data_IF_017111420217
#
_entry.id   IF_017111420217
#
_cell.length_a   1.000
_cell.length_b   1.000
_cell.length_c   1.000
_cell.angle_alpha   90.00
_cell.angle_beta   90.00
_cell.angle_gamma   90.00
#
_symmetry.space_group_name_H-M   'P 1'
#
loop_
_entity.id
_entity.type
_entity.pdbx_description
1 polymer ?
#
# COMPACT_ATOMS: atom_id res chain seq x y z
N UNK A 1 -37.07 -33.70 30.35
CA UNK A 1 -35.32 -33.35 30.27
C UNK A 1 -35.56 -32.91 28.91
N UNK A 2 -35.17 -31.88 28.66
CA UNK A 2 -35.23 -31.47 27.37
C UNK A 2 -33.65 -30.57 27.01
N UNK A 3 -32.75 -31.54 26.28
CA UNK A 3 -31.35 -31.10 26.10
C UNK A 3 -31.43 -30.49 24.90
N UNK A 4 -30.73 -29.11 25.38
CA UNK A 4 -29.87 -28.47 24.39
C UNK A 4 -28.80 -28.62 24.05
N UNK A 5 -28.99 -28.74 22.45
CA UNK A 5 -27.54 -29.42 21.76
C UNK A 5 -26.87 -28.05 21.41
N UNK A 6 -25.59 -27.41 21.66
CA UNK A 6 -24.80 -26.25 21.40
C UNK A 6 -24.18 -26.71 20.31
N UNK A 7 -24.81 -25.51 19.24
CA UNK A 7 -24.23 -25.87 18.05
C UNK A 7 -23.00 -24.75 18.01
N UNK A 8 -21.88 -25.25 17.92
CA UNK A 8 -20.95 -24.63 18.01
C UNK A 8 -20.14 -24.01 16.53
N UNK A 9 -20.42 -22.97 16.32
CA UNK A 9 -20.22 -21.70 15.01
C UNK A 9 -18.61 -22.95 14.54
N UNK A 10 -18.91 -23.36 13.37
CA UNK A 10 -17.44 -23.89 12.60
C UNK A 10 -16.73 -22.19 11.82
N UNK A 11 -17.28 -21.38 12.08
CA UNK A 11 -16.79 -20.25 11.20
C UNK A 11 -16.10 -20.02 12.11
N UNK A 12 -15.67 -20.06 13.68
CA UNK A 12 -14.15 -19.42 14.20
C UNK A 12 -13.20 -20.23 14.39
N UNK A 13 -13.57 -21.43 14.08
CA UNK A 13 -12.09 -21.82 13.89
C UNK A 13 -11.47 -21.91 12.39
N UNK A 14 -11.68 -21.49 11.63
CA UNK A 14 -11.22 -21.32 10.14
C UNK A 14 -10.76 -20.08 10.37
N UNK A 15 -11.15 -18.98 10.91
CA UNK A 15 -10.08 -17.42 10.93
C UNK A 15 -9.30 -17.95 12.07
N UNK A 16 -9.28 -18.36 13.07
CA UNK A 16 -7.89 -18.53 13.79
C UNK A 16 -7.00 -19.53 13.14
N UNK A 17 -6.93 -20.39 12.53
CA UNK A 17 -6.04 -20.74 11.26
C UNK A 17 -5.56 -20.01 10.18
N UNK A 18 -6.11 -19.06 9.48
CA UNK A 18 -5.69 -18.43 8.92
C UNK A 18 -4.97 -17.17 9.60
N UNK A 19 -5.19 -16.96 10.81
CA UNK A 19 -4.29 -15.88 11.49
C UNK A 19 -2.56 -16.22 11.99
N UNK A 20 -2.59 -17.45 11.88
CA UNK A 20 -1.18 -18.81 12.05
C UNK A 20 -0.23 -18.56 10.92
N UNK A 21 -1.09 -18.72 9.78
CA UNK A 21 0.00 -18.22 8.44
C UNK A 21 0.50 -17.40 8.04
N UNK A 22 1.91 -17.51 7.54
CA UNK A 22 2.96 -16.34 7.45
C UNK A 22 2.81 -16.03 6.11
N UNK A 23 2.98 -14.46 5.93
CA UNK A 23 2.79 -14.02 4.34
C UNK A 23 3.15 -14.18 3.68
N UNK A 24 4.10 -15.01 3.75
CA UNK A 24 5.32 -15.81 2.61
C UNK A 24 4.14 -17.35 2.12
N UNK A 25 3.66 -18.02 3.06
CA UNK A 25 2.58 -19.25 2.86
C UNK A 25 1.05 -18.53 2.17
N UNK A 26 0.58 -17.06 2.29
CA UNK A 26 -0.37 -16.98 1.95
C UNK A 26 -0.30 -15.89 0.45
N UNK A 27 1.04 -15.89 0.14
CA UNK A 27 1.40 -15.02 -0.88
C UNK A 27 1.99 -15.98 -2.07
N UNK A 28 1.79 -16.07 -3.43
CA UNK A 28 2.29 -16.58 -4.78
C UNK A 28 3.81 -15.86 -4.73
N UNK A 29 4.90 -16.19 -4.88
CA UNK A 29 6.13 -15.51 -5.60
C UNK A 29 5.29 -15.46 -6.90
N UNK A 30 6.05 -14.29 -8.06
CA UNK A 30 5.92 -14.56 -9.33
C UNK A 30 6.58 -13.74 -10.11
N UNK A 31 6.94 -13.30 -11.24
CA UNK A 31 7.92 -12.67 -11.80
C UNK A 31 7.25 -11.69 -13.06
N UNK A 32 6.96 -10.75 -13.11
CA UNK A 32 6.63 -10.26 -14.67
C UNK A 32 7.97 -9.92 -15.64
N UNK A 33 7.58 -10.05 -16.86
CA UNK A 33 8.80 -9.93 -17.79
C UNK A 33 7.93 -8.79 -18.62
N UNK A 34 8.86 -7.51 -18.90
CA UNK A 34 8.23 -6.32 -19.99
C UNK A 34 8.58 -6.91 -21.45
N UNK A 35 8.33 -6.33 -22.37
CA UNK A 35 8.37 -6.64 -23.68
C UNK A 35 9.39 -6.76 -24.18
N UNK A 36 10.43 -5.44 -23.31
CA UNK A 36 11.58 -5.30 -23.70
C UNK A 36 12.69 -6.24 -22.48
N UNK A 37 12.29 -7.29 -22.33
CA UNK A 37 13.13 -8.27 -21.33
C UNK A 37 13.17 -7.75 -20.11
N UNK A 38 12.68 -6.47 -19.29
CA UNK A 38 13.09 -6.21 -17.50
C UNK A 38 12.08 -6.70 -17.18
N UNK A 39 12.63 -7.35 -16.34
CA UNK A 39 12.13 -8.36 -15.11
C UNK A 39 11.59 -7.79 -13.77
N UNK A 40 10.59 -8.05 -12.83
CA UNK A 40 10.27 -7.12 -11.58
C UNK A 40 9.64 -8.56 -10.80
N UNK A 41 10.22 -9.06 -9.92
CA UNK A 41 9.69 -10.27 -8.99
C UNK A 41 8.74 -9.42 -8.13
N UNK A 42 8.02 -10.22 -7.61
CA UNK A 42 6.47 -9.40 -6.70
C UNK A 42 5.66 -11.06 -6.17
N UNK A 43 4.98 -10.68 -4.77
CA UNK A 43 4.15 -11.58 -4.72
C UNK A 43 2.49 -11.18 -4.49
N UNK A 44 1.70 -12.50 -4.65
CA UNK A 44 0.59 -12.00 -4.76
C UNK A 44 -0.09 -12.83 -4.10
N UNK A 45 -1.21 -12.23 -3.14
CA UNK A 45 -2.17 -12.95 -2.24
C UNK A 45 -3.49 -12.76 -3.37
N UNK A 46 -4.12 -13.70 -3.48
CA UNK A 46 -5.41 -13.97 -3.87
C UNK A 46 -6.44 -15.06 -3.17
N UNK A 47 -7.67 -13.93 -2.68
CA UNK A 47 -8.40 -14.79 -1.49
C UNK A 47 -8.83 -16.39 -2.21
N UNK A 48 -9.27 -17.17 -1.51
CA UNK A 48 -10.41 -18.43 -1.98
C UNK A 48 -11.68 -17.76 -2.52
N UNK A 49 -12.48 -18.67 -3.72
CA UNK A 49 -13.87 -17.97 -3.55
C UNK A 49 -13.70 -16.66 -4.13
N UNK A 50 -13.48 -16.82 -5.50
CA UNK A 50 -13.26 -15.39 -6.32
C UNK A 50 -14.47 -15.53 -7.16
N UNK A 51 -15.23 -16.35 -7.72
CA UNK A 51 -16.20 -16.85 -8.39
C UNK A 51 -17.04 -15.55 -8.49
N UNK A 52 -17.27 -14.74 -9.66
CA UNK A 52 -18.17 -13.90 -9.48
C UNK A 52 -18.54 -12.60 -8.43
N UNK A 53 -17.20 -12.23 -8.05
CA UNK A 53 -16.88 -11.11 -6.93
C UNK A 53 -15.59 -10.13 -7.65
N UNK A 54 -16.04 -9.02 -7.60
CA UNK A 54 -14.55 -7.99 -7.64
C UNK A 54 -14.53 -7.99 -6.63
N UNK A 55 -13.29 -8.06 -6.52
CA UNK A 55 -12.28 -7.50 -5.15
C UNK A 55 -11.42 -6.32 -5.21
N UNK A 56 -11.55 -5.86 -4.03
CA UNK A 56 -10.39 -4.55 -3.20
C UNK A 56 -8.76 -5.27 -4.01
N UNK A 57 -7.96 -4.01 -4.43
CA UNK A 57 -6.52 -4.59 -4.51
C UNK A 57 -5.89 -3.66 -3.87
N UNK A 58 -4.97 -4.08 -3.21
CA UNK A 58 -3.96 -3.43 -2.38
C UNK A 58 -2.34 -3.11 -2.89
N UNK A 59 -1.86 -2.21 -3.64
CA UNK A 59 -0.64 -2.54 -3.70
C UNK A 59 -0.01 -1.68 -2.31
N UNK A 60 1.48 -2.77 -2.22
CA UNK A 60 2.38 -2.64 -1.07
C UNK A 60 3.41 -2.01 -1.64
N UNK A 61 4.16 -1.02 -1.20
CA UNK A 61 5.56 -0.80 -1.66
C UNK A 61 6.60 -0.43 -0.28
N UNK A 62 7.80 -1.63 -0.25
CA UNK A 62 8.32 -1.84 0.47
C UNK A 62 9.73 -0.84 0.83
N UNK A 63 10.19 -0.54 1.79
CA UNK A 63 11.43 0.28 2.03
C UNK A 63 12.78 -0.11 1.53
N UNK A 64 13.43 0.79 1.65
CA UNK A 64 14.90 0.76 1.09
C UNK A 64 15.89 -0.78 1.47
N UNK A 65 15.07 -1.38 2.84
CA UNK A 65 16.24 -2.19 3.39
C UNK A 65 15.58 -3.52 2.76
N UNK A 66 14.15 -3.59 2.27
CA UNK A 66 13.31 -5.13 2.00
C UNK A 66 13.92 -5.32 -0.14
N UNK A 67 15.04 -4.50 -0.57
CA UNK A 67 15.13 -4.44 -1.45
C UNK A 67 16.37 -5.77 -2.33
N UNK A 68 15.66 -6.43 -3.33
CA UNK A 68 16.85 -7.62 -3.69
C UNK A 68 15.75 -8.36 -4.69
N UNK A 69 16.67 -9.88 -4.36
CA UNK A 69 16.11 -10.80 -5.69
C UNK A 69 15.16 -11.82 -5.10
N UNK A 70 15.03 -12.14 -3.92
CA UNK A 70 14.80 -13.17 -3.50
C UNK A 70 13.18 -13.61 -3.20
N UNK A 71 12.74 -12.56 -3.76
CA UNK A 71 11.05 -12.57 -4.13
C UNK A 71 10.27 -13.09 -2.87
N UNK A 72 11.06 -12.38 -1.40
CA UNK A 72 10.70 -13.12 0.12
C UNK A 72 10.63 -11.71 1.03
N UNK A 73 12.22 -10.52 0.91
CA UNK A 73 12.25 -9.58 1.94
C UNK A 73 10.83 -8.09 1.68
N UNK A 74 9.80 -8.61 0.60
CA UNK A 74 9.25 -7.49 0.75
C UNK A 74 8.12 -7.65 1.44
N UNK A 75 7.57 -9.01 2.00
CA UNK A 75 7.00 -9.26 2.94
C UNK A 75 7.06 -8.95 4.30
N UNK A 76 8.57 -8.16 4.97
CA UNK A 76 8.86 -8.28 5.91
C UNK A 76 8.02 -7.56 6.79
N UNK A 77 7.51 -6.11 6.27
CA UNK A 77 6.67 -4.98 6.84
C UNK A 77 5.42 -5.00 6.20
N UNK A 78 4.61 -5.17 7.09
CA UNK A 78 3.12 -4.65 6.67
C UNK A 78 2.19 -5.49 5.81
N UNK A 79 2.55 -6.01 5.20
CA UNK A 79 2.34 -7.62 4.25
C UNK A 79 1.25 -8.18 5.01
N UNK A 80 2.11 -8.48 6.04
CA UNK A 80 0.98 -9.38 7.05
C UNK A 80 -0.23 -8.56 7.88
N UNK A 81 0.07 -7.66 7.66
CA UNK A 81 -0.98 -6.71 8.61
C UNK A 81 -2.42 -6.65 7.60
N UNK A 82 -1.62 -6.13 6.74
CA UNK A 82 -2.48 -6.44 5.71
C UNK A 82 -3.60 -7.85 4.76
N UNK A 83 -2.69 -8.55 5.28
CA UNK A 83 -3.71 -10.10 4.83
C UNK A 83 -4.52 -10.04 5.81
N UNK A 84 -3.89 -10.17 7.30
CA UNK A 84 -4.86 -10.45 8.48
C UNK A 84 -6.15 -9.64 8.20
N UNK A 85 -6.01 -8.51 8.06
CA UNK A 85 -7.06 -7.64 7.98
C UNK A 85 -7.97 -7.96 6.75
N UNK A 86 -7.04 -8.13 5.55
CA UNK A 86 -7.94 -8.55 4.12
C UNK A 86 -8.78 -9.98 4.58
N UNK A 87 -8.13 -11.31 5.40
CA UNK A 87 -9.07 -12.27 5.00
C UNK A 87 -10.07 -12.39 6.36
N UNK A 88 -10.19 -11.22 7.14
CA UNK A 88 -11.09 -11.31 8.18
C UNK A 88 -12.32 -10.31 7.47
N UNK A 89 -12.32 -9.19 6.60
CA UNK A 89 -13.00 -8.35 6.07
C UNK A 89 -13.69 -8.63 4.50
N UNK A 90 -13.53 -9.93 4.45
CA UNK A 90 -13.84 -10.15 3.13
C UNK A 90 -13.00 -10.08 1.64
N UNK A 91 -12.37 -10.73 1.88
CA UNK A 91 -10.53 -10.41 0.88
C UNK A 91 -10.65 -9.25 -0.10
N UNK A 92 -8.99 -9.42 -0.39
CA UNK A 92 -8.40 -8.35 -1.24
C UNK A 92 -7.52 -9.16 -1.96
N UNK A 93 -7.14 -8.80 -3.14
CA UNK A 93 -5.71 -8.92 -3.39
C UNK A 93 -4.55 -8.48 -3.57
N UNK A 94 -3.53 -8.89 -2.93
CA UNK A 94 -2.67 -7.87 -2.31
C UNK A 94 -1.14 -7.83 -3.14
N UNK A 95 -1.02 -7.05 -3.71
CA UNK A 95 0.53 -7.03 -4.59
C UNK A 95 1.18 -6.28 -3.95
N UNK A 96 2.69 -7.09 -3.92
CA UNK A 96 3.62 -6.99 -3.12
C UNK A 96 5.06 -7.05 -4.41
N UNK A 97 5.36 -5.83 -5.04
CA UNK A 97 6.91 -6.10 -5.47
C UNK A 97 7.90 -6.07 -5.43
N UNK A 98 8.90 -6.43 -5.63
CA UNK A 98 10.37 -6.31 -5.19
C UNK A 98 11.07 -5.23 -5.86
N UNK A 99 11.24 -3.96 -5.43
CA UNK A 99 12.48 -3.37 -6.15
C UNK A 99 13.51 -4.01 -5.94
N UNK A 100 14.47 -3.98 -7.20
CA UNK A 100 16.15 -4.88 -7.07
C UNK A 100 16.59 -3.96 -6.74
N UNK A 101 18.13 -4.78 -6.21
CA UNK A 101 19.37 -4.05 -5.40
C UNK A 101 19.45 -3.10 -6.19
N UNK A 102 20.36 -2.24 -5.64
CA UNK A 102 20.73 -0.50 -5.99
C UNK A 102 19.60 0.38 -7.25
N UNK A 103 17.88 -0.25 -6.94
CA UNK A 103 17.40 1.02 -7.52
C UNK A 103 16.34 1.24 -6.64
N UNK A 104 15.41 2.42 -7.00
CA UNK A 104 14.86 3.17 -6.13
C UNK A 104 13.05 2.99 -6.60
N UNK A 105 12.44 3.19 -5.84
CA UNK A 105 10.69 3.38 -6.70
C UNK A 105 10.99 4.86 -6.87
N UNK A 106 11.64 5.83 -6.49
CA UNK A 106 11.36 7.03 -7.20
C UNK A 106 13.14 7.13 -7.27
N UNK A 107 13.30 7.70 -8.54
CA UNK A 107 14.86 8.38 -8.52
C UNK A 107 15.18 9.55 -7.66
N UNK A 108 15.50 10.12 -6.57
CA UNK A 108 15.50 10.66 -5.59
C UNK A 108 16.23 11.01 -4.66
N UNK A 109 16.88 11.73 -3.70
CA UNK A 109 17.78 12.06 -2.75
C UNK A 109 16.59 12.33 -1.88
N UNK A 110 16.41 11.20 -0.80
CA UNK A 110 15.56 10.70 0.03
C UNK A 110 15.87 11.81 1.36
N UNK A 111 17.66 12.37 1.66
CA UNK A 111 17.54 13.15 2.88
C UNK A 111 17.10 14.72 2.35
N UNK A 112 17.10 15.07 1.08
CA UNK A 112 16.60 16.42 0.35
C UNK A 112 15.35 16.84 0.82
N UNK A 113 15.29 18.01 1.51
CA UNK A 113 14.28 18.62 2.13
C UNK A 113 12.31 18.33 1.20
N UNK A 114 13.07 18.56 -0.65
CA UNK A 114 12.11 18.72 -1.25
C UNK A 114 12.29 17.69 -2.69
N UNK A 115 11.72 17.77 -3.64
CA UNK A 115 12.21 17.36 -4.86
C UNK A 115 11.10 17.57 -5.73
N UNK A 116 11.17 17.72 -7.48
CA UNK A 116 9.99 17.42 -8.48
C UNK A 116 10.11 15.91 -8.79
N UNK A 117 9.00 15.55 -9.28
CA UNK A 117 8.76 14.25 -9.87
C UNK A 117 9.61 14.02 -11.42
N UNK A 118 10.45 13.12 -11.16
CA UNK A 118 11.27 12.87 -12.13
C UNK A 118 10.26 12.41 -13.39
N UNK A 119 10.44 13.08 -14.80
CA UNK A 119 9.28 13.39 -15.68
C UNK A 119 9.42 11.67 -16.05
N UNK A 120 10.37 10.68 -16.12
CA UNK A 120 9.99 9.33 -16.08
C UNK A 120 10.40 8.81 -15.07
N UNK A 121 9.16 7.32 -14.80
CA UNK A 121 9.29 6.65 -14.02
C UNK A 121 10.61 5.68 -13.43
N UNK A 122 11.10 5.66 -12.15
CA UNK A 122 12.15 4.70 -12.35
C UNK A 122 12.07 3.04 -12.75
N UNK A 123 12.61 2.55 -13.47
CA UNK A 123 12.40 0.90 -13.98
C UNK A 123 11.53 0.18 -13.11
N UNK A 124 12.23 0.08 -11.46
CA UNK A 124 11.03 -0.79 -10.84
C UNK A 124 9.80 -0.04 -10.93
N UNK A 125 9.35 1.36 -10.88
CA UNK A 125 8.33 2.31 -11.09
C UNK A 125 7.35 2.16 -12.02
N UNK A 126 8.31 1.89 -12.81
CA UNK A 126 7.85 1.85 -14.45
C UNK A 126 6.93 0.50 -14.79
N UNK A 127 8.04 -0.87 -14.17
CA UNK A 127 7.44 -2.24 -14.21
C UNK A 127 6.20 -2.50 -13.36
N UNK A 128 6.47 -1.76 -12.14
CA UNK A 128 5.16 -2.00 -11.17
C UNK A 128 3.68 -1.33 -11.90
N UNK A 129 3.57 -0.25 -12.36
CA UNK A 129 2.48 0.21 -13.22
C UNK A 129 1.98 -1.06 -14.21
N UNK A 130 2.73 -1.33 -15.21
CA UNK A 130 2.73 -2.46 -15.99
C UNK A 130 1.82 -3.48 -15.01
N UNK A 131 2.59 -4.09 -14.20
CA UNK A 131 2.27 -5.04 -13.28
C UNK A 131 0.91 -5.04 -12.68
N UNK A 132 0.46 -3.55 -12.13
CA UNK A 132 -0.70 -3.29 -12.07
C UNK A 132 -1.97 -3.39 -12.94
N UNK A 133 -1.42 -2.78 -14.20
CA UNK A 133 -2.36 -2.78 -15.35
C UNK A 133 -3.13 -4.29 -15.55
N UNK A 134 -2.04 -4.80 -15.68
CA UNK A 134 -2.12 -6.40 -16.10
C UNK A 134 -2.92 -7.29 -14.98
N UNK A 135 -2.54 -7.17 -13.81
CA UNK A 135 -3.34 -7.94 -12.33
C UNK A 135 -4.77 -7.02 -12.59
N UNK A 136 -5.36 -5.59 -12.93
CA UNK A 136 -6.53 -5.60 -12.66
C UNK A 136 -7.51 -5.60 -14.23
N UNK A 137 -6.19 -6.29 -15.40
CA UNK A 137 -6.82 -6.54 -16.53
C UNK A 137 -7.22 -8.09 -16.71
N UNK A 138 -6.63 -9.30 -15.99
CA UNK A 138 -6.69 -10.35 -15.92
C UNK A 138 -7.49 -10.94 -14.51
N UNK A 139 -7.65 -10.36 -13.25
CA UNK A 139 -8.22 -10.90 -12.11
C UNK A 139 -9.08 -9.70 -12.01
N UNK A 140 -10.52 -10.40 -10.95
CA UNK A 140 -11.56 -9.77 -10.97
C UNK A 140 -11.59 -8.29 -9.81
N UNK A 141 -10.31 -7.26 -10.37
CA UNK A 141 -10.83 -6.63 -9.18
C UNK A 141 -11.78 -5.77 -9.70
N UNK A 142 -11.91 -5.02 -8.58
CA UNK A 142 -13.26 -4.15 -8.37
C UNK A 142 -11.81 -2.40 -8.45
N UNK A 143 -12.54 -2.05 -9.79
CA UNK A 143 -11.88 -0.73 -10.47
C UNK A 143 -12.21 0.45 -9.18
N UNK A 144 -12.90 0.59 -8.52
CA UNK A 144 -13.14 1.85 -7.48
C UNK A 144 -12.43 1.29 -6.13
N UNK A 145 -12.02 0.16 -5.96
CA UNK A 145 -11.21 0.12 -5.06
C UNK A 145 -10.26 -0.68 -4.95
N UNK A 146 -8.98 0.50 -5.94
CA UNK A 146 -7.84 0.19 -5.79
C UNK A 146 -7.10 0.94 -4.92
N UNK A 147 -6.06 0.19 -4.03
CA UNK A 147 -5.30 1.16 -3.22
C UNK A 147 -3.91 1.24 -3.06
N UNK A 148 -3.11 1.78 -2.77
CA UNK A 148 -1.59 2.27 -2.55
C UNK A 148 -1.34 2.30 -1.16
N UNK A 149 -0.64 1.63 -1.19
CA UNK A 149 0.95 1.66 0.70
C UNK A 149 1.99 1.95 0.41
N UNK A 150 3.23 2.02 1.06
CA UNK A 150 4.32 1.75 0.96
C UNK A 150 4.72 3.06 2.34
N UNK A 151 5.76 2.34 2.63
CA UNK A 151 7.18 2.58 4.13
C UNK A 151 7.90 3.27 3.22
N UNK A 152 8.81 4.21 4.04
CA UNK A 152 10.06 4.80 3.91
C UNK A 152 10.30 5.04 1.99
N UNK A 153 11.26 4.47 1.53
CA UNK A 153 11.13 4.42 0.02
C UNK A 153 9.77 4.01 -0.58
N UNK A 154 9.56 3.11 -0.10
CA UNK A 154 7.79 2.38 -0.47
C UNK A 154 6.58 3.71 -0.49
N UNK A 155 7.06 4.67 1.10
CA UNK A 155 6.15 5.79 0.91
C UNK A 155 6.30 6.84 0.12
N UNK A 156 7.61 6.84 -0.55
CA UNK A 156 8.07 7.92 -1.64
C UNK A 156 7.35 7.74 -3.08
N UNK A 157 7.52 6.25 -2.92
CA UNK A 157 6.59 5.19 -4.52
C UNK A 157 5.77 5.87 -4.34
N UNK A 158 4.74 5.36 -3.12
CA UNK A 158 2.87 6.09 -3.17
C UNK A 158 2.96 6.92 -3.66
N UNK A 159 3.56 8.21 -2.60
CA UNK A 159 3.80 9.61 -3.39
C UNK A 159 3.52 9.64 -5.13
N UNK A 160 5.15 8.79 -5.79
CA UNK A 160 4.71 8.98 -6.86
C UNK A 160 3.81 8.40 -7.94
N UNK A 161 3.41 7.78 -7.45
CA UNK A 161 2.57 6.44 -8.32
C UNK A 161 1.17 7.05 -8.29
N UNK A 162 0.91 7.59 -7.20
CA UNK A 162 -0.54 8.77 -7.25
C UNK A 162 -0.60 9.79 -7.98
N UNK A 163 0.71 10.19 -8.40
CA UNK A 163 1.11 11.94 -9.01
C UNK A 163 0.87 11.05 -9.98
N UNK A 164 1.27 10.55 -10.94
CA UNK A 164 1.61 9.41 -11.95
C UNK A 164 0.13 9.27 -12.61
N UNK A 165 -0.65 8.81 -12.00
CA UNK A 165 -1.40 7.62 -12.05
C UNK A 165 -2.99 8.16 -11.49
N UNK A 166 -3.65 9.36 -11.19
CA UNK A 166 -4.29 9.95 -9.89
C UNK A 166 -5.44 9.16 -9.86
N UNK A 167 -5.82 8.89 -11.13
CA UNK A 167 -7.34 7.77 -11.33
C UNK A 167 -7.57 6.77 -11.37
N UNK A 168 -6.04 6.22 -11.29
CA UNK A 168 -6.39 4.18 -10.20
C UNK A 168 -6.87 4.28 -9.54
N UNK A 169 -6.41 5.40 -8.20
CA UNK A 169 -6.57 5.08 -6.78
C UNK A 169 -7.58 5.67 -6.10
N UNK A 170 -8.19 4.41 -5.52
CA UNK A 170 -9.51 5.06 -4.71
C UNK A 170 -9.24 5.78 -3.10
N UNK A 171 -7.59 5.31 -2.49
CA UNK A 171 -7.03 5.73 -1.26
C UNK A 171 -5.75 5.55 -1.59
N UNK A 172 -5.07 6.43 -0.72
CA UNK A 172 -3.59 5.85 -0.23
C UNK A 172 -3.10 6.36 1.16
N UNK A 173 -2.10 5.66 1.56
CA UNK A 173 -1.58 5.48 2.57
C UNK A 173 0.64 5.43 2.91
N UNK A 174 1.15 6.47 2.63
CA UNK A 174 2.24 6.99 2.18
C UNK A 174 2.67 7.03 3.89
N UNK A 175 3.67 6.48 4.02
CA UNK A 175 4.12 6.28 5.73
C UNK A 175 5.70 6.66 5.90
N UNK A 176 6.31 7.70 6.05
CA UNK A 176 7.89 8.21 5.80
C UNK A 176 8.04 8.62 4.67
N UNK A 177 7.40 9.18 3.70
CA UNK A 177 7.98 9.41 2.35
C UNK A 177 7.60 10.92 2.01
N UNK A 178 7.72 11.31 0.88
CA UNK A 178 7.24 12.55 0.05
C UNK A 178 7.35 12.53 -1.31
N UNK A 179 6.05 13.37 -1.46
CA UNK A 179 6.19 13.76 -3.15
C UNK A 179 6.35 15.29 -3.67
N UNK A 180 6.17 15.28 -4.85
CA UNK A 180 6.17 16.55 -5.54
C UNK A 180 5.33 17.49 -4.62
N UNK A 181 5.41 18.65 -4.28
CA UNK A 181 3.90 19.41 -3.63
C UNK A 181 3.42 20.36 -4.63
N UNK A 182 4.26 20.48 -5.83
CA UNK A 182 3.08 21.12 -7.37
C UNK A 182 2.76 19.98 -7.55
N UNK A 183 2.44 18.94 -7.41
CA UNK A 183 1.26 18.25 -8.45
C UNK A 183 0.07 17.73 -7.18
N UNK A 184 0.22 18.30 -6.08
CA UNK A 184 -0.97 18.20 -4.89
C UNK A 184 -1.96 18.86 -5.45
N UNK A 185 -2.70 19.48 -6.26
CA UNK A 185 -3.89 19.53 -6.97
C UNK A 185 -4.26 18.55 -7.97
N UNK A 186 -3.22 17.78 -8.60
CA UNK A 186 -4.02 16.27 -9.27
C UNK A 186 -5.01 15.42 -8.05
N UNK A 187 -3.99 15.33 -6.84
CA UNK A 187 -4.84 14.49 -5.87
C UNK A 187 -5.48 14.90 -4.69
N UNK A 188 -6.50 16.01 -5.21
CA UNK A 188 -7.33 16.12 -4.47
C UNK A 188 -8.76 15.50 -4.21
N UNK A 189 -8.96 14.47 -5.24
CA UNK A 189 -9.92 13.67 -4.96
C UNK A 189 -9.17 12.23 -4.47
N UNK A 190 -8.01 12.44 -3.89
CA UNK A 190 -7.93 11.21 -3.54
C UNK A 190 -7.74 11.05 -2.21
N UNK A 191 -8.29 10.47 -1.39
CA UNK A 191 -8.73 10.48 0.43
C UNK A 191 -7.00 9.69 0.77
N UNK A 192 -6.13 10.55 0.99
CA UNK A 192 -4.95 10.02 1.74
C UNK A 192 -4.76 10.28 3.37
N UNK A 193 -4.40 9.40 4.01
CA UNK A 193 -3.47 9.01 5.13
C UNK A 193 -2.14 9.29 5.37
N UNK A 194 -1.73 9.95 5.70
CA UNK A 194 -0.34 10.29 5.90
C UNK A 194 0.27 10.18 7.55
N UNK A 195 1.33 9.39 7.35
CA UNK A 195 2.39 9.14 8.78
C UNK A 195 3.56 9.43 9.05
N UNK A 196 4.01 10.16 9.86
CA UNK A 196 5.24 9.70 10.20
C UNK A 196 6.09 9.96 11.26
N UNK A 197 6.85 9.74 11.56
CA UNK A 197 7.87 9.88 13.30
C UNK A 197 8.97 11.16 12.97
N UNK A 198 8.29 12.21 13.92
CA UNK A 198 8.75 13.04 14.57
C UNK A 198 10.05 13.50 14.49
N UNK A 199 10.83 13.13 14.94
CA UNK A 199 12.67 12.29 15.01
C UNK A 199 12.86 11.52 13.94
N UNK A 200 12.29 11.35 12.80
CA UNK A 200 13.10 10.39 11.75
C UNK A 200 14.50 10.98 11.28
N UNK A 201 15.42 10.70 11.60
CA UNK A 201 16.33 10.84 10.69
C UNK A 201 17.40 10.40 9.22
N UNK A 202 16.04 9.69 9.08
CA UNK A 202 16.42 8.47 7.72
C UNK A 202 15.43 9.34 6.29
N UNK A 203 14.22 9.97 6.52
CA UNK A 203 13.58 11.18 6.21
C UNK A 203 12.98 12.33 6.67
N UNK A 204 13.61 13.01 6.48
CA UNK A 204 13.55 14.42 7.06
C UNK A 204 11.49 14.73 7.16
N UNK A 205 11.09 14.66 8.28
CA UNK A 205 9.31 15.00 8.65
C UNK A 205 9.17 15.95 7.38
N UNK A 206 9.84 17.31 7.25
CA UNK A 206 9.62 17.97 6.24
C UNK A 206 8.55 17.84 5.33
N UNK A 207 9.48 16.68 4.73
CA UNK A 207 8.66 15.85 3.66
C UNK A 207 7.32 15.56 3.68
N UNK A 208 6.65 14.90 4.81
CA UNK A 208 5.31 14.44 4.97
C UNK A 208 4.44 15.99 4.81
N UNK A 209 5.15 17.13 5.74
CA UNK A 209 4.38 18.22 6.07
C UNK A 209 4.07 19.27 5.29
N UNK A 210 5.42 19.00 3.73
CA UNK A 210 4.98 20.20 2.90
C UNK A 210 3.99 19.38 2.04
N UNK A 211 3.84 17.73 2.02
CA UNK A 211 2.39 17.48 1.36
C UNK A 211 1.09 17.70 1.79
N UNK A 212 1.05 17.32 2.93
CA UNK A 212 -0.03 17.56 3.60
C UNK A 212 -0.44 18.90 3.30
N UNK A 213 0.64 20.04 3.49
CA UNK A 213 0.05 21.45 3.48
C UNK A 213 -0.52 21.28 2.43
N UNK A 214 0.45 21.36 0.84
CA UNK A 214 -0.08 21.13 -0.19
C UNK A 214 -1.68 21.15 -0.76
N UNK A 215 -1.82 20.04 -0.25
CA UNK A 215 -2.76 19.33 -0.21
C UNK A 215 -4.09 19.66 0.23
N UNK A 216 -3.70 20.40 1.28
CA UNK A 216 -4.89 21.23 2.30
C UNK A 216 -5.52 22.81 1.54
N UNK A 217 -3.94 22.77 1.38
CA UNK A 217 -4.05 24.49 0.40
C UNK A 217 -5.14 24.19 -1.10
N UNK A 218 -5.22 23.21 -1.60
CA UNK A 218 -5.91 23.15 -2.59
C UNK A 218 -7.31 22.09 -2.41
N UNK A 219 -7.54 22.10 -0.93
CA UNK A 219 -8.73 21.36 -0.50
C UNK A 219 -8.77 20.35 -0.67
N UNK A 220 -7.68 19.15 -0.67
CA UNK A 220 -7.16 17.89 -1.36
C UNK A 220 -8.12 16.90 0.65
N UNK A 221 -8.81 15.60 -0.21
CA UNK A 221 -8.85 14.76 1.31
C UNK A 221 -7.62 14.03 1.95
N UNK A 222 -7.02 14.92 2.75
CA UNK A 222 -5.80 14.52 3.69
C UNK A 222 -6.14 15.12 5.03
N UNK A 223 -5.44 13.00 6.00
CA UNK A 223 -5.51 13.13 7.27
C UNK A 223 -4.13 13.05 7.58
N UNK A 224 -3.38 13.69 8.43
CA UNK A 224 -1.31 13.51 9.17
C UNK A 224 -1.95 12.73 10.71
N UNK A 225 -1.18 12.22 10.48
CA UNK A 225 -0.84 11.62 12.01
C UNK A 225 0.37 11.65 12.05
N UNK A 226 1.43 12.77 12.76
CA UNK A 226 2.37 12.67 13.33
C UNK A 226 2.59 11.81 14.73
N UNK A 227 3.83 11.14 14.55
CA UNK A 227 4.14 10.28 15.76
C UNK A 227 5.17 11.28 17.03
N UNK A 228 4.73 11.90 17.93
CA UNK A 228 5.43 12.39 18.89
C UNK A 228 6.91 11.42 19.08
N UNK A 229 8.13 12.12 19.45
CA UNK A 229 9.11 11.04 19.93
C UNK A 229 9.40 10.06 19.45
N UNK A 230 8.63 10.18 17.93
CA UNK A 230 8.97 8.37 17.29
C UNK A 230 10.25 8.95 16.03
N UNK A 231 11.31 7.45 15.95
CA UNK A 231 11.83 7.45 14.76
C UNK A 231 11.61 7.41 13.45
N UNK A 232 12.09 6.85 12.22
CA UNK A 232 11.78 6.16 11.16
C UNK A 232 11.06 4.99 11.23
N UNK A 233 10.82 4.01 12.11
CA UNK A 233 10.06 2.93 12.06
C UNK A 233 8.92 3.46 12.79
N UNK A 234 7.87 3.74 12.18
CA UNK A 234 6.38 4.32 12.61
C UNK A 234 5.67 2.95 11.50
N UNK A 235 6.03 2.50 11.24
CA UNK A 235 4.95 1.58 10.29
C UNK A 235 4.42 0.70 11.03
N UNK A 236 5.16 0.25 11.88
CA UNK A 236 4.72 -1.44 12.60
C UNK A 236 3.48 -0.94 13.44
N UNK A 237 4.22 0.22 14.25
CA UNK A 237 2.44 0.92 15.26
C UNK A 237 1.39 1.50 14.13
N UNK A 238 1.15 1.64 12.99
CA UNK A 238 0.28 2.24 11.89
C UNK A 238 -0.10 1.05 11.08
N UNK A 239 0.21 -0.30 10.88
CA UNK A 239 -0.13 -1.06 10.77
C UNK A 239 -0.98 -2.04 11.30
N UNK A 240 -0.52 -2.04 12.97
CA UNK A 240 -1.31 -2.98 14.08
C UNK A 240 -2.57 -1.90 13.92
N UNK A 241 -2.63 -0.44 13.96
CA UNK A 241 -4.03 0.06 13.98
C UNK A 241 -5.04 -0.40 13.04
N UNK A 242 -5.59 -1.39 13.64
CA UNK A 242 -6.74 -1.80 12.69
C UNK A 242 -7.43 -0.69 11.66
N UNK A 243 -7.81 0.61 12.88
CA UNK A 243 -8.56 1.67 12.32
C UNK A 243 -8.23 2.27 11.06
N UNK A 244 -6.51 2.06 10.74
CA UNK A 244 -5.91 2.36 9.60
C UNK A 244 -6.62 1.91 8.65
N UNK A 245 -6.48 0.40 8.60
CA UNK A 245 -6.62 -0.83 7.45
C UNK A 245 -8.25 -0.56 7.12
N UNK A 246 -9.34 -0.75 8.47
CA UNK A 246 -10.74 -0.58 8.38
C UNK A 246 -10.46 0.77 7.08
N UNK A 247 -10.02 2.23 7.63
CA UNK A 247 -10.07 2.95 6.73
C UNK A 247 -9.89 3.31 5.42
N UNK A 248 -8.76 2.40 4.90
CA UNK A 248 -8.24 2.18 3.62
C UNK A 248 -9.21 1.35 2.83
N UNK A 249 -9.99 0.30 3.32
CA UNK A 249 -11.40 -0.95 2.93
C UNK A 249 -12.33 0.02 2.85
N UNK A 250 -12.23 0.66 3.28
CA UNK A 250 -14.04 1.84 3.45
C UNK A 250 -13.99 2.63 2.35
N UNK A 251 -12.49 3.23 1.70
CA UNK A 251 -12.29 4.17 0.29
C UNK A 251 -13.37 3.62 -0.61
N UNK A 252 -14.07 3.88 -1.63
CA UNK A 252 -14.01 3.62 -2.68
C UNK A 252 -14.09 5.30 -3.91
N UNK A 253 -13.65 4.61 -5.44
CA UNK A 253 -13.47 5.90 -5.94
C UNK A 253 -15.54 6.57 -6.63
N UNK A 254 -15.24 7.55 -6.43
CA UNK A 254 -16.83 8.25 -6.65
C UNK A 254 -18.02 7.64 -5.57
N UNK A 255 -17.63 7.53 -4.28
CA UNK A 255 -18.60 7.80 -3.04
C UNK A 255 -17.52 8.75 -1.87
N UNK A 256 -18.71 9.91 -1.74
CA UNK A 256 -18.31 10.85 -0.79
C UNK A 256 -18.20 9.64 0.54
N UNK A 257 -16.81 9.45 1.07
CA UNK A 257 -17.05 9.01 2.39
C UNK A 257 -17.22 9.92 3.42
N UNK A 258 -18.27 9.80 4.09
CA UNK A 258 -19.12 10.84 5.25
C UNK A 258 -18.14 10.92 6.39
N UNK A 259 -17.51 11.76 6.69
CA UNK A 259 -16.57 11.98 7.80
C UNK A 259 -16.72 11.31 9.10
#
# INVERSE_FOLDING_TARGET
MKTFAYAVCAGTLCAASALAQSASELTRPETLTSPDGETLKYRIHLPDGLAGKKLPLVLFLHGAGERGDDNALQLKHGVSDILCYSLTNGGAIVLAPQCPLNMQWVNTNWNAPAHSMPSMPSTPMKLTLMLLRKVMADLPVDPARVYVTGISMGGYGTWDIIQREPALFAAAIPICGGGDVALAPALKHIPIRVFHGDQDNAVPVIRSRDMVQALKACGGNVQYKEYAGAGHDVWTRTYADASVLKWLFAQQKGKAVRP
#
